data_IF_852356938344
#
_entry.id   IF_852356938344
#
_cell.length_a   1.000
_cell.length_b   1.000
_cell.length_c   1.000
_cell.angle_alpha   90.00
_cell.angle_beta   90.00
_cell.angle_gamma   90.00
#
_symmetry.space_group_name_H-M   'P 1'
#
loop_
_entity.id
_entity.type
_entity.pdbx_description
1 polymer ?
#
# COMPACT_ATOMS: atom_id res chain seq x y z
N UNK A 1 -7.21 12.53 9.68
CA UNK A 1 -5.99 12.56 8.47
C UNK A 1 -5.31 11.14 9.01
N UNK A 2 -5.69 10.29 7.66
CA UNK A 2 -4.68 8.47 8.13
C UNK A 2 -3.47 8.30 7.85
N UNK A 3 -2.44 8.03 8.03
CA UNK A 3 -1.24 7.81 7.61
C UNK A 3 -0.74 6.20 7.77
N UNK A 4 0.12 5.87 6.70
CA UNK A 4 0.07 4.48 6.06
C UNK A 4 1.63 4.81 6.18
N UNK A 5 2.43 3.39 6.06
CA UNK A 5 3.63 3.17 5.48
C UNK A 5 3.82 2.63 4.49
N UNK A 6 3.56 2.40 3.54
CA UNK A 6 3.53 1.39 2.29
C UNK A 6 4.85 0.90 2.00
N UNK A 7 5.02 -0.37 2.19
CA UNK A 7 6.32 -0.94 1.60
C UNK A 7 6.28 -1.57 0.24
N UNK A 8 7.66 -1.23 -0.56
CA UNK A 8 7.18 -1.42 -1.96
C UNK A 8 7.86 -3.14 -2.09
N UNK A 9 7.06 -3.84 -2.98
CA UNK A 9 7.28 -5.11 -3.38
C UNK A 9 8.37 -5.68 -4.07
N UNK A 10 8.94 -4.63 -4.26
CA UNK A 10 10.62 -4.80 -5.32
C UNK A 10 11.59 -4.92 -4.24
N UNK A 11 11.13 -3.73 -3.00
CA UNK A 11 12.20 -3.95 -2.54
C UNK A 11 12.29 -5.09 -1.36
N UNK A 12 10.95 -5.39 -1.11
CA UNK A 12 10.90 -6.50 -0.33
C UNK A 12 11.94 -7.95 -0.93
N UNK A 13 11.04 -7.89 -2.65
CA UNK A 13 11.77 -8.97 -2.88
C UNK A 13 13.32 -9.07 -3.13
N UNK A 14 13.93 -7.70 -2.82
CA UNK A 14 15.29 -7.64 -2.65
C UNK A 14 15.82 -8.21 -1.47
N UNK A 15 14.95 -8.07 -0.30
CA UNK A 15 15.34 -8.13 0.83
C UNK A 15 15.46 -9.98 1.06
N UNK A 16 14.39 -10.55 0.29
CA UNK A 16 14.10 -12.21 0.35
C UNK A 16 15.65 -12.67 -0.67
N UNK A 17 15.93 -12.21 -1.21
CA UNK A 17 17.02 -12.56 -2.45
C UNK A 17 18.69 -12.34 -1.91
N UNK A 18 18.40 -11.07 -0.94
CA UNK A 18 19.69 -11.37 -0.16
C UNK A 18 19.83 -12.15 1.10
N UNK A 19 18.91 -12.10 1.75
CA UNK A 19 18.58 -13.79 3.08
C UNK A 19 19.31 -15.16 2.74
N UNK A 20 18.34 -14.96 1.08
CA UNK A 20 18.39 -16.69 0.13
C UNK A 20 20.62 -16.33 -0.13
N UNK A 21 20.61 -15.21 -0.42
CA UNK A 21 22.26 -15.28 -1.36
C UNK A 21 23.31 -14.97 0.33
N UNK A 22 22.80 -14.43 0.96
CA UNK A 22 23.59 -14.64 2.32
C UNK A 22 23.55 -15.42 3.53
N UNK A 23 22.51 -16.79 3.13
CA UNK A 23 21.98 -17.26 4.26
C UNK A 23 21.87 -16.51 5.60
N UNK A 24 21.12 -15.56 5.54
CA UNK A 24 20.84 -14.61 7.17
C UNK A 24 19.49 -15.56 7.79
N UNK A 25 20.03 -15.19 9.03
CA UNK A 25 18.78 -16.08 9.88
C UNK A 25 18.23 -15.38 10.45
N UNK A 26 17.49 -15.76 11.50
CA UNK A 26 16.49 -14.52 11.86
C UNK A 26 15.22 -14.35 11.51
N UNK A 27 14.34 -13.20 12.63
CA UNK A 27 13.36 -12.45 12.60
C UNK A 27 13.44 -11.44 12.21
N UNK A 28 12.64 -10.31 11.26
CA UNK A 28 12.81 -9.29 10.88
C UNK A 28 11.42 -8.82 10.35
N UNK A 29 10.86 -7.52 11.04
CA UNK A 29 10.50 -6.72 10.79
C UNK A 29 10.29 -5.53 9.61
N UNK A 30 10.16 -6.61 8.60
CA UNK A 30 10.06 -5.12 7.33
C UNK A 30 8.50 -4.50 7.02
N UNK A 31 9.14 -2.75 7.10
CA UNK A 31 8.15 -2.16 7.20
C UNK A 31 8.22 -1.45 6.18
N UNK A 32 7.77 -0.39 5.72
CA UNK A 32 7.74 1.06 4.74
C UNK A 32 8.24 2.42 5.39
N UNK A 33 9.47 2.92 5.00
CA UNK A 33 10.67 4.06 5.53
C UNK A 33 9.36 5.06 5.73
N UNK A 34 8.94 5.37 4.66
CA UNK A 34 8.51 6.56 5.07
C UNK A 34 6.61 6.52 4.85
N UNK A 35 6.42 7.52 6.20
CA UNK A 35 5.15 7.73 6.54
C UNK A 35 4.45 8.39 5.36
N UNK A 36 3.25 8.32 4.65
CA UNK A 36 2.50 8.90 4.06
C UNK A 36 0.82 8.85 4.23
N UNK A 37 0.28 10.19 3.80
CA UNK A 37 -0.87 10.28 4.16
C UNK A 37 -1.86 9.47 3.06
N UNK A 38 -2.92 8.37 3.72
CA UNK A 38 -4.09 7.75 2.48
C UNK A 38 -4.24 9.14 1.32
N UNK A 39 -4.60 10.34 1.55
CA UNK A 39 -5.25 10.91 0.51
C UNK A 39 -3.99 11.07 -0.50
N UNK A 40 -2.60 11.68 0.00
CA UNK A 40 -1.38 11.64 -1.17
C UNK A 40 -1.30 10.38 -1.66
N UNK A 41 -1.68 9.02 -0.84
CA UNK A 41 -1.58 7.60 -1.87
C UNK A 41 -2.19 7.91 -3.10
N UNK A 42 -3.77 8.18 -2.85
CA UNK A 42 -5.04 8.25 -3.59
C UNK A 42 -4.47 9.23 -5.13
N UNK A 43 -3.82 10.85 -4.46
CA UNK A 43 -3.36 11.47 -5.17
C UNK A 43 -2.16 10.98 -6.23
N UNK A 44 -1.31 10.23 -5.68
CA UNK A 44 -0.10 9.74 -6.48
C UNK A 44 -0.74 8.82 -7.39
N UNK A 45 -1.70 8.07 -6.92
CA UNK A 45 -2.43 6.87 -7.95
C UNK A 45 -3.15 7.41 -8.92
N UNK A 46 -3.61 8.58 -8.90
CA UNK A 46 -4.76 9.46 -9.79
C UNK A 46 -3.71 9.71 -10.69
N UNK A 47 -2.62 10.65 -10.32
CA UNK A 47 -1.42 11.35 -11.64
C UNK A 47 -0.80 10.40 -12.45
N UNK A 48 -0.56 8.70 -11.92
CA UNK A 48 0.55 8.11 -12.84
C UNK A 48 -0.69 7.36 -13.66
N UNK A 49 -1.94 6.77 -13.09
CA UNK A 49 -2.39 6.55 -13.74
C UNK A 49 -3.83 7.19 -14.94
N UNK A 50 -3.13 8.97 -14.61
CA UNK A 50 -4.09 10.06 -15.43
C UNK A 50 -5.29 9.85 -15.63
N UNK A 51 -6.29 9.45 -14.50
CA UNK A 51 -7.40 9.37 -14.03
C UNK A 51 -7.92 10.51 -14.09
N UNK A 52 -9.31 10.79 -14.53
CA UNK A 52 -10.00 12.17 -14.72
C UNK A 52 -10.96 12.56 -12.96
N UNK A 53 -10.87 11.36 -12.32
CA UNK A 53 -12.49 11.05 -11.29
C UNK A 53 -12.18 11.91 -10.24
N UNK A 54 -13.16 12.46 -9.54
CA UNK A 54 -12.81 13.23 -8.72
C UNK A 54 -12.21 12.72 -7.24
N UNK A 55 -11.59 13.32 -6.70
CA UNK A 55 -11.30 13.19 -4.78
C UNK A 55 -12.28 13.76 -4.24
N UNK A 56 -13.20 12.82 -3.64
CA UNK A 56 -14.41 13.78 -2.53
C UNK A 56 -13.78 13.34 -1.08
N UNK A 57 -13.71 13.97 -0.33
CA UNK A 57 -13.60 14.23 1.39
C UNK A 57 -15.25 13.69 1.95
N UNK A 58 -15.29 12.64 1.99
CA UNK A 58 -16.96 12.36 2.88
C UNK A 58 -16.81 12.19 4.74
N UNK A 59 -17.55 12.22 5.03
CA UNK A 59 -17.03 11.76 6.59
C UNK A 59 -17.47 10.44 6.53
N UNK A 60 -16.60 9.90 7.26
CA UNK A 60 -16.65 8.46 8.05
C UNK A 60 -18.36 7.97 7.89
N UNK A 61 -19.04 7.91 9.14
CA UNK A 61 -19.87 7.79 8.93
C UNK A 61 -21.09 7.70 7.56
N UNK A 62 -21.00 8.11 7.20
CA UNK A 62 -21.74 8.66 5.59
C UNK A 62 -21.20 7.37 4.66
N UNK A 63 -19.98 7.16 4.92
CA UNK A 63 -19.25 5.96 3.95
C UNK A 63 -19.56 4.39 4.48
N UNK A 64 -19.31 4.45 5.95
CA UNK A 64 -19.51 3.48 6.71
C UNK A 64 -21.22 3.01 6.48
N UNK A 65 -22.48 3.99 6.56
CA UNK A 65 -23.62 3.65 6.13
C UNK A 65 -24.12 3.14 4.78
N UNK A 66 -23.29 3.89 3.76
CA UNK A 66 -23.28 2.96 2.20
C UNK A 66 -22.55 1.81 2.19
N UNK A 67 -21.95 1.45 2.90
CA UNK A 67 -21.79 -0.17 2.33
C UNK A 67 -22.05 -0.92 3.57
N UNK A 68 -22.54 -0.53 4.50
CA UNK A 68 -23.53 -1.47 5.60
C UNK A 68 -24.90 -1.79 4.68
N UNK A 69 -25.46 -0.17 4.00
CA UNK A 69 -26.51 -0.77 3.39
C UNK A 69 -26.33 -1.41 2.01
N UNK A 70 -25.68 -1.59 1.34
CA UNK A 70 -24.72 -2.06 0.33
C UNK A 70 -24.42 -3.74 0.98
N UNK A 71 -23.44 -4.15 1.99
CA UNK A 71 -23.84 -5.30 2.28
C UNK A 71 -24.98 -6.11 2.33
N UNK A 72 -26.30 -6.02 2.72
CA UNK A 72 -27.55 -6.32 2.45
C UNK A 72 -27.81 -6.40 0.95
N UNK A 73 -27.36 -6.22 0.34
CA UNK A 73 -28.05 -6.47 -1.38
C UNK A 73 -26.77 -7.39 -2.07
N UNK A 74 -25.58 -7.51 -1.31
CA UNK A 74 -24.57 -8.02 -1.99
C UNK A 74 -23.99 -8.76 -1.12
N UNK A 75 -23.65 -10.60 -1.20
CA UNK A 75 -23.37 -10.56 -0.16
C UNK A 75 -21.60 -10.80 -0.37
N UNK A 76 -21.03 -10.43 -1.66
CA UNK A 76 -19.20 -10.10 -1.70
C UNK A 76 -19.05 -9.02 -2.24
N UNK A 77 -19.52 -7.56 -1.48
CA UNK A 77 -19.48 -6.05 -2.02
C UNK A 77 -17.79 -5.93 -2.27
N UNK A 78 -17.55 -4.63 -3.17
CA UNK A 78 -16.00 -4.89 -3.68
C UNK A 78 -15.30 -4.40 -2.44
N UNK A 79 -16.06 -4.06 -1.56
CA UNK A 79 -15.51 -3.33 -0.24
C UNK A 79 -16.20 -3.10 1.16
N UNK A 80 -15.29 -3.55 2.24
CA UNK A 80 -16.46 -3.76 3.12
C UNK A 80 -16.37 -3.17 4.78
N UNK A 81 -17.35 -2.88 5.39
CA UNK A 81 -17.06 -1.98 6.42
C UNK A 81 -15.76 -2.81 7.78
N UNK A 82 -15.70 -3.40 7.68
CA UNK A 82 -14.31 -3.62 8.08
C UNK A 82 -13.05 -3.64 7.76
N UNK A 83 -13.08 -3.28 6.18
CA UNK A 83 -11.71 -3.06 5.21
C UNK A 83 -11.82 -1.45 5.51
N UNK A 84 -13.17 -0.96 5.70
CA UNK A 84 -12.87 0.50 6.20
C UNK A 84 -12.53 0.85 7.25
N UNK A 85 -12.67 0.15 8.72
CA UNK A 85 -12.19 0.44 9.79
C UNK A 85 -10.86 -0.13 9.83
N UNK A 86 -10.48 -1.23 8.99
CA UNK A 86 -8.54 -1.41 9.02
C UNK A 86 -8.08 -0.41 8.32
N UNK A 87 -8.79 0.13 7.41
CA UNK A 87 -8.18 1.44 6.71
C UNK A 87 -8.12 2.79 7.38
N UNK A 88 -8.63 2.92 8.55
CA UNK A 88 -8.82 4.38 9.67
C UNK A 88 -8.14 3.84 10.57
N UNK A 89 -7.25 2.45 11.51
CA UNK A 89 -6.87 2.10 12.61
C UNK A 89 -5.37 2.49 12.31
N UNK A 90 -4.81 3.47 11.63
CA UNK A 90 -3.51 3.75 11.30
C UNK A 90 -2.24 3.43 12.17
N UNK A 91 -1.61 2.47 11.16
CA UNK A 91 -0.71 1.71 11.49
C UNK A 91 0.32 2.15 10.73
N UNK A 92 1.30 2.63 12.51
CA UNK A 92 2.36 2.95 12.51
C UNK A 92 2.91 1.62 13.14
N UNK A 93 4.31 1.46 12.07
CA UNK A 93 5.04 0.31 13.04
C UNK A 93 6.69 0.82 13.27
N UNK A 94 7.77 -0.27 14.37
CA UNK A 94 8.35 0.43 14.22
C UNK A 94 9.54 0.13 12.73
N UNK A 95 10.30 0.83 12.97
CA UNK A 95 10.96 0.86 11.74
C UNK A 95 12.28 0.42 12.23
N UNK A 96 12.86 -0.70 11.61
CA UNK A 96 14.57 -1.07 11.92
C UNK A 96 15.05 -0.82 10.70
N UNK A 97 16.50 -0.78 10.67
CA UNK A 97 17.86 -0.22 9.60
C UNK A 97 17.83 -1.58 8.40
N UNK A 98 16.25 -1.90 7.99
CA UNK A 98 16.52 -2.97 7.40
C UNK A 98 17.21 -2.59 5.89
N UNK A 99 17.58 -1.21 5.17
CA UNK A 99 18.40 -1.01 4.38
C UNK A 99 20.15 -1.36 4.40
N UNK A 100 20.59 -0.79 5.46
CA UNK A 100 22.03 -1.50 5.98
C UNK A 100 22.06 -3.10 6.36
N UNK A 101 20.86 -3.55 6.90
CA UNK A 101 20.99 -5.08 7.32
C UNK A 101 21.00 -5.60 5.76
N UNK A 102 19.76 -5.34 4.75
CA UNK A 102 20.03 -6.03 3.64
C UNK A 102 20.67 -6.07 2.88
N UNK A 103 21.70 -4.48 2.86
CA UNK A 103 22.57 -3.68 1.76
C UNK A 103 21.56 -3.15 0.32
N UNK A 104 19.87 -2.95 0.86
CA UNK A 104 19.22 -2.60 -0.27
C UNK A 104 18.61 -0.71 -0.09
N UNK A 105 19.05 -0.11 -0.71
CA UNK A 105 18.79 1.29 -1.43
C UNK A 105 16.56 1.24 -1.16
N UNK A 106 16.08 1.68 -0.25
CA UNK A 106 14.69 1.89 -0.54
C UNK A 106 14.24 2.95 -1.81
N UNK A 107 13.21 2.54 -2.44
CA UNK A 107 12.98 3.01 -3.01
C UNK A 107 11.76 4.08 -3.08
N UNK A 108 11.74 5.11 -2.88
CA UNK A 108 11.46 6.58 -2.77
C UNK A 108 9.66 6.42 -2.85
N UNK A 109 8.51 6.52 -2.19
CA UNK A 109 7.59 6.49 -2.36
C UNK A 109 6.84 6.76 -3.98
N UNK A 110 6.85 7.88 -4.26
CA UNK A 110 6.81 9.02 -5.60
C UNK A 110 7.19 7.64 -6.77
N UNK A 111 8.30 7.09 -6.81
CA UNK A 111 9.11 6.14 -7.70
C UNK A 111 8.55 4.79 -7.50
N UNK A 112 7.72 4.68 -6.42
CA UNK A 112 7.48 3.29 -6.35
C UNK A 112 6.11 3.51 -7.57
N UNK A 113 5.38 3.91 -6.92
CA UNK A 113 4.28 4.10 -7.66
C UNK A 113 4.03 4.75 -8.96
N UNK A 114 5.03 5.23 -9.21
CA UNK A 114 5.25 5.39 -10.95
C UNK A 114 5.73 4.14 -11.41
N UNK A 115 6.17 3.11 -11.09
CA UNK A 115 6.51 1.83 -11.70
C UNK A 115 5.67 1.42 -11.36
N UNK A 116 4.91 1.00 -10.38
CA UNK A 116 3.99 0.47 -10.46
C UNK A 116 2.78 0.79 -11.44
N UNK A 117 2.26 1.96 -11.77
CA UNK A 117 1.51 1.87 -12.90
C UNK A 117 2.17 2.50 -14.39
N UNK A 118 3.30 2.49 -14.19
CA UNK A 118 3.45 2.49 -15.89
C UNK A 118 4.62 1.86 -15.94
N UNK A 119 5.19 1.06 -15.66
CA UNK A 119 6.34 0.39 -16.10
C UNK A 119 5.82 -0.76 -17.27
N UNK A 120 6.66 -0.65 -18.08
CA UNK A 120 6.13 -1.20 -19.97
C UNK A 120 5.88 -2.30 -20.20
N UNK A 121 6.26 -3.07 -18.92
CA UNK A 121 6.14 -4.69 -18.90
C UNK A 121 4.90 -4.96 -17.94
N UNK A 122 5.77 -4.94 -16.55
CA UNK A 122 5.01 -5.47 -15.32
C UNK A 122 3.35 -4.63 -15.06
N UNK A 123 3.16 -3.15 -15.32
CA UNK A 123 2.41 -2.62 -15.13
C UNK A 123 0.64 -3.30 -15.63
N UNK A 124 0.98 -4.34 -16.61
CA UNK A 124 -0.67 -4.56 -17.17
C UNK A 124 -0.86 -6.16 -16.40
N UNK A 125 0.18 -6.80 -15.74
CA UNK A 125 -0.25 -7.95 -14.97
C UNK A 125 -1.01 -7.87 -13.96
N UNK A 126 -1.73 -8.51 -13.98
CA UNK A 126 -2.67 -8.66 -13.50
C UNK A 126 -2.35 -10.19 -12.83
N UNK A 127 -2.78 -9.83 -11.16
CA UNK A 127 -2.46 -11.45 -10.22
C UNK A 127 -3.96 -11.52 -9.64
N UNK A 128 -4.47 -12.83 -10.04
CA UNK A 128 -5.81 -13.57 -9.48
C UNK A 128 -5.07 -13.81 -8.08
N UNK A 129 -6.13 -13.42 -7.39
CA UNK A 129 -5.79 -13.69 -5.76
C UNK A 129 -7.28 -14.39 -5.00
#
# INVERSE_FOLDING_TARGET
KYIRQPLYVKDFCNIIIDCIQTRKEGIYDITGIEKVYYVDIIKAIKKYTKSKTLILNIPYWLFYTLLYIWGVFDPDPPFTVDQLKALVAGDIFEVIDWPHIFNIKPTPFEKAIEETFTHPIYSKMVLEF
#
